data_IF_604487139866
#
_entry.id   IF_604487139866
#
_cell.length_a   1.000
_cell.length_b   1.000
_cell.length_c   1.000
_cell.angle_alpha   90.00
_cell.angle_beta   90.00
_cell.angle_gamma   90.00
#
_symmetry.space_group_name_H-M   'P 1'
#
loop_
_entity.id
_entity.type
_entity.pdbx_description
1 polymer ?
#
# COMPACT_ATOMS: atom_id res chain seq x y z
N UNK A 1 -6.65 3.18 -12.31
CA UNK A 1 -5.07 2.35 -11.88
C UNK A 1 -4.94 3.46 -10.75
N UNK A 2 -4.41 4.27 -11.07
CA UNK A 2 -3.45 5.42 -10.25
C UNK A 2 -4.94 5.72 -9.00
N UNK A 3 -5.61 6.25 -9.18
CA UNK A 3 -6.40 6.00 -7.88
C UNK A 3 -6.44 5.27 -6.39
N UNK A 4 -6.49 4.22 -7.04
CA UNK A 4 -6.16 2.55 -6.36
C UNK A 4 -5.14 2.45 -5.79
N UNK A 5 -3.98 3.01 -6.64
CA UNK A 5 -2.31 3.02 -5.58
C UNK A 5 -2.35 4.21 -4.95
N UNK A 6 -3.42 5.33 -5.25
CA UNK A 6 -3.16 6.78 -4.36
C UNK A 6 -4.17 6.05 -3.10
N UNK A 7 -4.85 5.98 -2.95
CA UNK A 7 -5.51 5.16 -2.22
C UNK A 7 -5.10 4.34 -1.00
N UNK A 8 -4.14 3.40 -1.55
CA UNK A 8 -3.26 2.22 -0.77
C UNK A 8 -2.43 3.07 -0.23
N UNK A 9 -1.83 4.25 -0.67
CA UNK A 9 -0.55 4.82 -0.18
C UNK A 9 -1.00 5.89 1.26
N UNK A 10 -2.47 6.04 0.86
CA UNK A 10 -3.25 6.80 1.89
C UNK A 10 -3.62 6.60 3.32
N UNK A 11 -3.40 5.21 3.22
CA UNK A 11 -3.75 4.53 4.53
C UNK A 11 -2.37 4.25 5.21
N UNK A 12 -2.16 5.18 6.49
CA UNK A 12 -1.09 4.66 7.08
C UNK A 12 -0.93 3.24 8.29
N UNK A 13 0.51 2.78 7.79
CA UNK A 13 0.93 1.68 7.93
C UNK A 13 1.96 0.94 8.92
N UNK A 14 1.95 2.02 10.03
CA UNK A 14 3.47 1.90 11.03
C UNK A 14 3.45 0.40 11.42
N UNK A 15 4.51 -0.39 11.49
CA UNK A 15 4.62 -1.56 12.22
C UNK A 15 3.79 -2.02 13.20
N UNK A 16 3.35 -2.76 13.24
CA UNK A 16 2.10 -3.26 14.09
C UNK A 16 0.58 -2.37 14.06
N UNK A 17 0.73 -1.66 12.97
CA UNK A 17 -0.70 -0.75 13.01
C UNK A 17 -1.25 -0.45 12.05
N UNK A 18 -1.58 -1.75 10.89
CA UNK A 18 -1.35 -2.37 10.09
C UNK A 18 -3.34 -2.50 9.20
N UNK A 19 -4.14 -2.54 10.80
CA UNK A 19 -5.13 -3.35 10.95
C UNK A 19 -6.29 -2.50 9.65
N UNK A 20 -5.87 -1.15 9.47
CA UNK A 20 -6.89 -0.20 8.08
C UNK A 20 -6.69 -0.69 6.71
N UNK A 21 -5.21 -1.43 6.82
CA UNK A 21 -4.70 -1.63 5.15
C UNK A 21 -5.42 -3.09 5.29
N UNK A 22 -5.06 -4.33 6.38
CA UNK A 22 -6.04 -5.21 6.32
C UNK A 22 -7.39 -5.07 5.67
N UNK A 23 -8.06 -4.19 6.39
CA UNK A 23 -9.64 -4.48 5.94
C UNK A 23 -9.40 -3.83 5.02
N UNK A 24 -8.59 -2.51 3.71
CA UNK A 24 -9.13 -2.50 2.96
C UNK A 24 -8.74 -3.41 1.33
N UNK A 25 -7.67 -4.33 1.83
CA UNK A 25 -7.37 -5.70 1.05
C UNK A 25 -8.32 -6.79 1.29
N UNK A 26 -8.82 -6.70 2.49
CA UNK A 26 -9.75 -8.09 2.67
C UNK A 26 -11.22 -7.32 2.03
N UNK A 27 -11.34 -5.92 2.11
CA UNK A 27 -12.57 -5.61 1.45
C UNK A 27 -12.77 -5.63 -0.28
N UNK A 28 -11.64 -5.47 -1.31
CA UNK A 28 -11.48 -5.66 -2.13
C UNK A 28 -11.63 -6.98 -2.45
N UNK A 29 -10.65 -8.30 -1.81
CA UNK A 29 -10.80 -9.37 -2.11
C UNK A 29 -12.19 -10.11 -1.72
N UNK A 30 -13.26 -9.61 -0.87
CA UNK A 30 -14.39 -9.87 -0.63
C UNK A 30 -15.47 -9.83 -1.97
N UNK A 31 -15.24 -8.38 -2.35
CA UNK A 31 -16.12 -7.59 -3.71
C UNK A 31 -15.60 -8.38 -4.88
N UNK A 32 -14.50 -8.57 -4.97
CA UNK A 32 -14.12 -9.56 -6.37
C UNK A 32 -13.87 -11.02 -5.89
N UNK A 33 -14.68 -11.64 -5.09
CA UNK A 33 -14.98 -13.36 -4.51
C UNK A 33 -13.59 -13.74 -4.76
N UNK A 34 -12.83 -13.52 -4.19
CA UNK A 34 -11.62 -14.23 -4.17
C UNK A 34 -11.43 -14.67 -2.79
N UNK A 35 -10.68 -16.30 -2.38
CA UNK A 35 -11.09 -17.10 -1.24
C UNK A 35 -9.42 -16.23 -0.64
N UNK A 36 -9.16 -16.33 0.47
CA UNK A 36 -8.24 -15.64 1.48
C UNK A 36 -8.39 -16.31 2.69
N UNK A 37 -6.88 -16.06 3.40
CA UNK A 37 -6.51 -16.30 4.79
C UNK A 37 -6.39 -15.25 5.63
N UNK A 38 -6.64 -15.02 6.71
CA UNK A 38 -5.49 -14.24 8.03
C UNK A 38 -5.22 -14.65 9.15
N UNK A 39 -3.79 -14.97 8.75
CA UNK A 39 -2.99 -15.37 10.21
C UNK A 39 -3.47 -14.17 11.36
N UNK A 40 -3.15 -14.88 12.35
CA UNK A 40 -3.36 -14.48 14.15
C UNK A 40 -2.24 -13.30 14.05
N UNK A 41 -1.29 -12.96 13.06
CA UNK A 41 -0.30 -11.72 13.06
C UNK A 41 -0.93 -10.80 11.80
N UNK A 42 -2.08 -11.00 11.09
CA UNK A 42 -2.91 -10.43 10.64
C UNK A 42 -2.00 -10.35 8.79
N UNK A 43 -1.43 -11.46 8.93
CA UNK A 43 -0.74 -11.65 7.46
C UNK A 43 -1.99 -12.39 6.74
N UNK A 44 -2.65 -11.76 5.35
CA UNK A 44 -2.75 -12.11 4.09
C UNK A 44 -2.46 -13.07 3.49
N UNK A 45 -3.05 -14.05 3.55
CA UNK A 45 -2.99 -15.38 2.46
C UNK A 45 -4.03 -15.66 1.38
N UNK A 46 -3.62 -15.34 0.22
CA UNK A 46 -4.21 -15.40 -1.13
C UNK A 46 -3.97 -16.71 -2.16
N UNK A 47 -4.65 -17.81 -2.84
CA UNK A 47 -4.42 -18.29 -3.47
C UNK A 47 -5.56 -18.77 -4.54
N UNK A 48 -4.93 -18.19 -6.06
CA UNK A 48 -5.56 -18.60 -7.15
C UNK A 48 -5.35 -19.96 -7.46
N UNK A 49 -6.49 -20.45 -8.37
CA UNK A 49 -6.91 -21.48 -8.78
C UNK A 49 -5.65 -22.71 -7.87
N UNK A 50 -6.20 -24.01 -8.56
CA UNK A 50 -5.47 -24.97 -8.06
C UNK A 50 -4.45 -25.91 -8.47
N UNK A 51 -3.30 -25.78 -7.72
CA UNK A 51 -1.61 -26.57 -8.58
C UNK A 51 -1.22 -27.53 -7.37
N UNK A 52 -0.48 -28.03 -7.13
CA UNK A 52 0.32 -28.81 -6.79
C UNK A 52 1.23 -28.04 -6.06
N UNK A 53 1.93 -26.78 -6.94
CA UNK A 53 3.16 -25.94 -6.78
C UNK A 53 2.71 -24.51 -7.16
N UNK A 54 2.75 -23.20 -6.41
CA UNK A 54 2.77 -22.33 -6.73
C UNK A 54 3.51 -21.62 -6.67
N UNK A 55 3.67 -20.37 -7.67
CA UNK A 55 4.79 -19.59 -7.38
C UNK A 55 4.24 -18.64 -6.53
N UNK A 56 5.01 -17.77 -5.66
CA UNK A 56 4.48 -17.13 -4.36
C UNK A 56 5.11 -15.64 -4.83
N UNK A 57 4.40 -14.97 -4.51
CA UNK A 57 4.84 -13.35 -4.49
C UNK A 57 4.77 -12.47 -3.01
N UNK A 58 5.56 -11.81 -2.40
CA UNK A 58 5.28 -11.34 -1.17
C UNK A 58 5.60 -9.96 -1.25
N UNK A 59 4.45 -9.49 -0.23
CA UNK A 59 4.47 -8.43 -0.05
C UNK A 59 4.16 -7.53 1.27
N UNK A 60 5.03 -6.83 2.09
CA UNK A 60 4.71 -6.72 3.44
C UNK A 60 3.70 -5.26 3.36
N UNK A 61 2.98 -5.09 4.66
CA UNK A 61 2.04 -3.97 4.64
C UNK A 61 2.44 -3.32 5.34
N UNK A 62 3.52 -3.35 6.27
CA UNK A 62 4.09 -1.91 7.63
C UNK A 62 4.85 -1.05 6.56
N UNK A 63 5.09 -0.27 7.36
CA UNK A 63 5.98 1.04 6.77
C UNK A 63 6.63 1.38 8.18
N UNK A 64 7.88 2.46 8.07
CA UNK A 64 8.89 3.29 8.92
C UNK A 64 7.92 4.22 9.49
N UNK A 65 7.03 4.93 8.54
CA UNK A 65 6.27 6.23 9.27
C UNK A 65 5.42 6.57 10.31
N UNK A 66 5.82 7.00 11.10
CA UNK A 66 4.87 7.28 12.46
C UNK A 66 3.54 8.30 12.26
N UNK A 67 3.65 8.94 10.89
CA UNK A 67 2.97 9.63 10.31
C UNK A 67 1.28 9.07 10.39
N UNK A 68 0.32 9.49 11.14
CA UNK A 68 -0.70 8.63 11.13
C UNK A 68 -1.77 9.98 10.02
N UNK A 69 -1.92 11.19 9.85
CA UNK A 69 -2.56 11.66 8.84
C UNK A 69 -1.54 12.15 8.23
N UNK A 70 -2.05 11.98 7.06
CA UNK A 70 -1.12 12.50 5.58
C UNK A 70 -1.94 12.24 4.19
N UNK A 71 -1.83 13.56 3.79
CA UNK A 71 -2.79 13.36 2.41
C UNK A 71 -1.34 13.18 1.31
N UNK A 72 -2.32 12.41 0.23
CA UNK A 72 -1.35 12.02 -1.00
C UNK A 72 -1.42 12.87 -2.06
N UNK A 73 -0.46 13.57 -2.59
CA UNK A 73 -1.08 14.34 -3.76
C UNK A 73 -0.16 13.93 -5.40
N UNK A 74 -0.66 14.31 -6.28
CA UNK A 74 -0.02 14.18 -7.07
C UNK A 74 1.26 15.37 -7.96
N UNK A 75 2.48 15.21 -7.84
CA UNK A 75 3.73 16.21 -8.09
C UNK A 75 4.33 16.08 -9.29
N UNK A 76 4.92 16.80 -9.83
CA UNK A 76 6.11 16.85 -11.12
C UNK A 76 7.16 17.10 -10.56
N UNK A 77 8.13 16.13 -11.07
CA UNK A 77 9.03 15.69 -10.02
C UNK A 77 10.32 15.65 -11.18
N UNK A 78 11.48 16.59 -11.17
CA UNK A 78 12.65 15.55 -12.17
C UNK A 78 12.92 14.40 -11.74
N UNK A 79 13.10 13.62 -12.84
CA UNK A 79 13.68 12.32 -12.43
C UNK A 79 15.86 12.48 -12.82
N UNK A 80 16.39 11.50 -12.15
CA UNK A 80 17.86 11.66 -12.68
C UNK A 80 18.19 12.26 -14.18
N UNK A 81 17.17 11.71 -15.11
CA UNK A 81 17.82 12.47 -16.87
C UNK A 81 17.37 14.00 -16.52
N UNK A 82 16.83 14.58 -15.77
CA UNK A 82 16.24 16.06 -16.17
C UNK A 82 14.60 16.24 -16.33
N UNK A 83 14.23 15.00 -16.70
CA UNK A 83 12.65 15.13 -17.08
C UNK A 83 12.14 15.01 -16.15
N UNK A 84 10.89 15.77 -16.14
CA UNK A 84 9.61 15.74 -15.30
C UNK A 84 8.87 14.84 -15.61
N UNK A 85 8.16 14.23 -14.61
CA UNK A 85 7.50 12.73 -14.50
C UNK A 85 6.67 13.30 -13.02
N UNK A 86 5.40 12.79 -13.37
CA UNK A 86 4.21 12.65 -12.27
C UNK A 86 5.14 11.22 -10.73
N UNK A 87 4.53 12.30 -9.36
CA UNK A 87 4.62 11.05 -8.53
C UNK A 87 3.90 11.25 -7.49
N UNK A 88 3.44 10.42 -6.87
CA UNK A 88 2.72 10.68 -5.69
C UNK A 88 3.56 11.10 -4.42
N UNK A 89 3.30 12.21 -3.95
CA UNK A 89 3.87 12.65 -2.29
C UNK A 89 3.18 12.29 -1.64
N UNK A 90 3.59 12.35 -0.39
CA UNK A 90 2.65 12.34 0.84
C UNK A 90 3.15 13.69 1.52
N UNK A 91 1.86 14.01 2.10
CA UNK A 91 1.84 15.81 2.90
C UNK A 91 1.41 15.32 4.58
N UNK A 92 1.76 15.56 5.77
CA UNK A 92 1.73 15.47 7.17
C UNK A 92 0.69 16.65 7.02
N UNK A 93 -0.73 16.17 7.65
CA UNK A 93 -1.84 16.98 7.42
C UNK A 93 -1.54 18.01 8.62
N UNK A 94 -1.00 17.23 9.46
CA UNK A 94 -0.81 18.64 10.64
C UNK A 94 0.28 19.78 10.39
N UNK A 95 1.44 19.20 10.40
CA UNK A 95 2.82 20.32 9.65
C UNK A 95 2.87 20.97 8.41
N UNK A 96 2.09 20.21 7.55
CA UNK A 96 2.19 20.59 5.89
C UNK A 96 3.34 19.88 5.71
N UNK A 97 4.46 19.76 6.49
CA UNK A 97 5.67 18.80 5.76
C UNK A 97 5.58 18.09 4.69
N UNK A 98 6.59 17.49 3.75
CA UNK A 98 6.60 16.55 3.06
C UNK A 98 7.07 15.53 3.99
N UNK A 99 6.61 14.09 3.93
CA UNK A 99 6.42 12.71 4.77
C UNK A 99 6.17 11.74 3.33
N UNK A 100 6.78 10.76 4.39
CA UNK A 100 7.11 8.84 3.30
C UNK A 100 5.50 8.69 3.49
N UNK A 101 5.13 7.76 2.41
CA UNK A 101 3.85 6.98 1.62
C UNK A 101 3.58 5.71 2.32
N UNK A 102 4.66 5.48 2.79
CA UNK A 102 5.00 3.79 2.24
C UNK A 102 4.82 3.18 1.56
N UNK A 103 5.88 3.57 0.08
CA UNK A 103 5.81 2.84 -1.18
C UNK A 103 6.21 1.35 -1.01
N UNK A 104 7.42 1.28 -0.36
CA UNK A 104 7.96 0.28 0.65
C UNK A 104 7.19 -0.21 1.82
N UNK A 105 6.08 -1.21 1.47
CA UNK A 105 6.12 -2.29 -0.08
C UNK A 105 5.07 -2.43 -0.13
N UNK A 106 3.80 -1.02 -0.26
CA UNK A 106 1.95 -0.69 -0.29
C UNK A 106 2.28 -1.00 -2.25
N UNK A 107 3.36 -0.57 -2.79
CA UNK A 107 3.64 -0.35 -4.41
C UNK A 107 3.33 -1.85 -4.50
N UNK A 108 3.51 -3.26 -4.16
CA UNK A 108 4.03 -4.44 -4.01
C UNK A 108 2.62 -5.33 -3.67
N UNK A 109 2.01 -4.23 -2.44
CA UNK A 109 0.65 -4.93 -2.45
C UNK A 109 -0.14 -4.58 -3.52
N UNK A 110 0.29 -3.24 -4.18
CA UNK A 110 -0.92 -3.04 -4.74
C UNK A 110 -0.61 -3.95 -6.39
N UNK A 111 -0.20 -4.45 -6.65
CA UNK A 111 -0.06 -5.26 -7.73
C UNK A 111 -0.40 -6.57 -7.94
#
# INVERSE_FOLDING_TARGET
MKEKLKNILSIPTYTWEEDQLIEYVSGILDKKGYEYYLDDLGSIYITKGKSEHYPCLVAHLDSVHQIKEYRVVEESQLNAQGEDKPSLVGYDSITGERCGVGGDDKAGVFI
#
